data_IF_755194826131
#
_entry.id   IF_755194826131
#
_cell.length_a   1.000
_cell.length_b   1.000
_cell.length_c   1.000
_cell.angle_alpha   90.00
_cell.angle_beta   90.00
_cell.angle_gamma   90.00
#
_symmetry.space_group_name_H-M   'P 1'
#
loop_
_entity.id
_entity.type
_entity.pdbx_description
1 polymer ?
#
# COMPACT_ATOMS: atom_id res chain seq x y z
N UNK A 1 44.75 16.44 -35.26
CA UNK A 1 43.00 17.38 -34.93
C UNK A 1 42.28 16.72 -35.56
N UNK A 2 41.69 15.52 -34.55
CA UNK A 2 40.65 15.03 -34.96
C UNK A 2 39.42 16.12 -35.18
N UNK A 3 38.70 16.44 -36.05
CA UNK A 3 37.68 17.53 -36.75
C UNK A 3 36.41 16.84 -35.88
N UNK A 4 35.76 17.61 -34.86
CA UNK A 4 34.76 17.02 -34.39
C UNK A 4 33.38 17.82 -35.90
N UNK A 5 32.92 16.80 -35.96
CA UNK A 5 31.28 16.83 -36.96
C UNK A 5 30.68 17.65 -36.36
N UNK A 6 29.91 19.12 -36.82
CA UNK A 6 28.99 19.28 -36.02
C UNK A 6 27.69 18.12 -35.08
N UNK A 7 27.16 18.56 -34.11
CA UNK A 7 26.29 17.34 -33.28
C UNK A 7 24.93 17.32 -34.73
N UNK A 8 24.71 16.42 -35.05
CA UNK A 8 23.32 15.88 -35.84
C UNK A 8 22.29 16.67 -34.32
N UNK A 9 21.27 16.88 -34.96
CA UNK A 9 19.50 17.33 -34.20
C UNK A 9 19.41 15.79 -32.97
N UNK A 10 19.41 14.77 -33.90
CA UNK A 10 19.54 13.89 -32.54
C UNK A 10 20.42 13.75 -32.07
N UNK A 11 21.60 13.81 -32.06
CA UNK A 11 22.74 13.64 -30.48
C UNK A 11 21.96 15.62 -29.88
N UNK A 12 21.72 16.09 -30.36
CA UNK A 12 21.17 17.26 -29.11
C UNK A 12 20.35 16.78 -28.99
N UNK A 13 19.14 16.14 -28.84
CA UNK A 13 18.01 16.23 -28.26
C UNK A 13 17.84 14.69 -27.39
N UNK A 14 19.17 13.51 -27.81
CA UNK A 14 19.40 12.10 -27.01
C UNK A 14 20.56 13.54 -25.34
N UNK A 15 20.98 14.19 -25.90
CA UNK A 15 21.60 15.46 -24.74
C UNK A 15 20.65 15.79 -23.60
N UNK A 16 19.84 16.42 -23.80
CA UNK A 16 18.70 17.23 -23.46
C UNK A 16 17.82 16.29 -23.10
N UNK A 17 17.65 14.91 -23.54
CA UNK A 17 16.80 14.07 -23.24
C UNK A 17 17.45 13.23 -21.65
N UNK A 18 18.85 13.20 -21.96
CA UNK A 18 19.60 12.43 -20.77
C UNK A 18 19.55 13.26 -19.76
N UNK A 19 19.87 14.89 -20.13
CA UNK A 19 20.40 15.94 -18.91
C UNK A 19 18.90 15.62 -17.77
N UNK A 20 17.53 15.99 -18.65
CA UNK A 20 16.45 15.71 -18.32
C UNK A 20 16.43 14.65 -17.29
N UNK A 21 16.79 13.30 -17.54
CA UNK A 21 16.36 12.41 -17.23
C UNK A 21 17.16 12.15 -16.03
N UNK A 22 18.63 12.30 -15.66
CA UNK A 22 19.22 12.61 -14.78
C UNK A 22 18.66 14.06 -13.92
N UNK A 23 18.11 15.03 -14.01
CA UNK A 23 17.59 15.88 -13.09
C UNK A 23 16.33 15.43 -12.70
N UNK A 24 15.55 14.77 -13.29
CA UNK A 24 14.15 13.81 -12.87
C UNK A 24 14.98 12.39 -11.44
N UNK A 25 15.85 11.95 -12.10
CA UNK A 25 16.42 10.40 -11.04
C UNK A 25 16.78 11.04 -10.12
N UNK A 26 17.87 12.37 -9.97
CA UNK A 26 18.25 13.24 -9.24
C UNK A 26 17.24 13.04 -7.75
N UNK A 27 16.15 14.23 -8.20
CA UNK A 27 15.10 14.28 -7.42
C UNK A 27 14.85 13.01 -6.90
N UNK A 28 14.13 11.88 -7.43
CA UNK A 28 13.66 10.70 -6.43
C UNK A 28 15.11 9.94 -5.62
N UNK A 29 15.96 10.28 -6.27
CA UNK A 29 17.07 9.25 -5.04
C UNK A 29 17.18 10.51 -4.21
N UNK A 30 17.54 11.79 -3.90
CA UNK A 30 17.52 12.45 -2.89
C UNK A 30 16.45 12.47 -2.34
N UNK A 31 15.53 12.52 -2.57
CA UNK A 31 14.08 12.02 -1.72
C UNK A 31 14.33 11.08 -0.99
N UNK A 32 14.67 9.96 -1.38
CA UNK A 32 14.81 8.21 -0.77
C UNK A 32 16.05 8.61 0.17
N UNK A 33 16.75 8.70 0.07
CA UNK A 33 18.16 9.08 1.58
C UNK A 33 17.18 10.26 2.37
N UNK A 34 16.86 11.22 1.80
CA UNK A 34 16.22 11.94 2.68
C UNK A 34 15.30 11.54 3.84
N UNK A 35 14.54 10.47 3.24
CA UNK A 35 13.39 9.78 3.70
C UNK A 35 14.20 8.92 4.88
N UNK A 36 15.11 8.00 4.15
CA UNK A 36 15.65 6.97 4.71
C UNK A 36 16.82 7.44 6.11
N UNK A 37 17.35 8.50 5.90
CA UNK A 37 17.92 9.91 7.12
C UNK A 37 17.23 10.32 7.89
N UNK A 38 15.61 10.64 7.42
CA UNK A 38 15.25 11.13 8.33
C UNK A 38 14.13 9.57 9.18
N UNK A 39 14.01 8.53 8.68
CA UNK A 39 13.46 7.86 9.28
C UNK A 39 14.64 7.15 10.52
N UNK A 40 15.94 7.15 10.32
CA UNK A 40 16.81 6.46 11.04
C UNK A 40 17.11 7.08 12.33
N UNK A 41 17.41 8.69 12.12
CA UNK A 41 18.08 9.64 13.21
C UNK A 41 16.92 10.87 13.07
N UNK A 42 16.11 11.35 12.39
CA UNK A 42 14.75 12.31 12.66
C UNK A 42 14.10 11.85 13.75
N UNK A 43 13.39 13.05 14.53
CA UNK A 43 12.07 12.90 15.56
C UNK A 43 10.63 11.80 14.93
N UNK A 44 10.61 11.10 15.39
CA UNK A 44 9.30 9.81 14.90
C UNK A 44 8.25 10.78 15.63
N UNK A 45 7.27 11.44 14.73
CA UNK A 45 5.84 12.03 14.64
C UNK A 45 5.22 10.17 15.02
N UNK A 46 4.44 10.52 16.01
CA UNK A 46 3.23 9.52 16.75
C UNK A 46 2.23 10.51 17.11
N UNK A 47 0.84 10.02 16.53
CA UNK A 47 -0.22 11.06 16.90
C UNK A 47 -0.40 10.29 18.25
N UNK A 48 0.29 10.76 19.29
CA UNK A 48 -0.38 10.43 20.76
C UNK A 48 -1.67 11.42 21.56
N UNK A 49 -2.75 10.70 21.72
CA UNK A 49 -3.90 10.83 22.01
C UNK A 49 -3.87 9.67 23.19
N UNK A 50 -3.92 10.18 24.31
CA UNK A 50 -4.37 10.03 25.94
C UNK A 50 -5.81 9.32 25.77
N UNK A 51 -5.65 8.22 25.49
CA UNK A 51 -7.59 7.46 25.37
C UNK A 51 -7.93 6.90 26.51
N UNK A 52 -7.36 6.67 27.58
CA UNK A 52 -7.72 5.72 28.61
C UNK A 52 -9.04 5.90 29.22
N UNK A 53 -9.48 6.97 28.93
CA UNK A 53 -11.10 7.21 29.43
C UNK A 53 -11.56 7.90 28.30
N UNK A 54 -11.28 7.84 26.92
CA UNK A 54 -11.95 8.58 26.01
C UNK A 54 -13.83 7.38 25.39
N UNK A 55 -14.21 8.41 24.98
CA UNK A 55 -15.95 8.08 24.83
C UNK A 55 -15.39 7.96 23.14
N UNK A 56 -15.06 6.71 22.70
CA UNK A 56 -14.55 5.86 21.56
C UNK A 56 -15.88 6.40 20.66
N UNK A 57 -15.68 7.10 19.09
CA UNK A 57 -16.70 7.55 18.17
C UNK A 57 -17.67 6.01 18.14
N UNK A 58 -18.63 6.17 16.87
CA UNK A 58 -19.06 5.88 16.16
C UNK A 58 -18.42 4.94 15.23
N UNK A 59 -18.40 3.63 15.20
CA UNK A 59 -17.63 3.00 14.03
C UNK A 59 -18.36 2.06 13.13
N UNK A 60 -18.32 2.25 11.54
CA UNK A 60 -18.67 1.22 10.70
C UNK A 60 -17.21 0.70 9.98
N UNK A 61 -16.92 -0.71 9.76
CA UNK A 61 -16.18 -1.53 9.66
C UNK A 61 -17.00 -2.23 8.43
N UNK A 62 -15.95 -1.12 7.01
CA UNK A 62 -16.45 -2.42 5.92
C UNK A 62 -15.83 -2.95 5.17
N UNK A 63 -16.51 -4.31 4.73
CA UNK A 63 -15.18 -5.71 4.25
C UNK A 63 -15.74 -6.11 2.97
N UNK A 64 -14.88 -5.03 1.86
CA UNK A 64 -15.75 -5.28 0.11
C UNK A 64 -15.10 -6.37 -0.60
N UNK A 65 -15.96 -7.46 -0.88
CA UNK A 65 -15.44 -8.48 -1.29
C UNK A 65 -16.34 -9.10 -2.49
N UNK A 66 -15.86 -9.55 -3.47
CA UNK A 66 -16.39 -10.12 -4.51
C UNK A 66 -15.85 -11.35 -4.95
N UNK A 67 -16.23 -12.85 -4.68
CA UNK A 67 -16.17 -13.79 -4.57
C UNK A 67 -14.63 -14.54 -3.76
N UNK A 68 -14.57 -13.80 -2.76
CA UNK A 68 -13.87 -14.23 -1.44
C UNK A 68 -13.88 -15.23 -0.31
N UNK A 69 -14.78 -16.35 -0.69
CA UNK A 69 -15.11 -17.78 0.11
C UNK A 69 -13.95 -17.91 0.75
N UNK A 70 -12.92 -18.01 0.23
CA UNK A 70 -11.58 -18.63 1.02
C UNK A 70 -11.11 -17.66 2.38
N UNK A 71 -10.92 -16.99 1.94
CA UNK A 71 -10.47 -15.57 3.32
C UNK A 71 -11.25 -15.01 4.07
N UNK A 72 -12.91 -14.40 4.07
CA UNK A 72 -13.93 -13.64 4.10
C UNK A 72 -14.08 -14.15 5.85
N UNK A 73 -13.76 -15.23 6.31
CA UNK A 73 -14.48 -15.89 7.27
C UNK A 73 -13.32 -15.54 8.39
N UNK A 74 -11.63 -15.77 7.98
CA UNK A 74 -10.87 -15.16 8.76
C UNK A 74 -10.78 -13.67 9.20
N UNK A 75 -11.42 -12.84 8.32
CA UNK A 75 -11.14 -11.83 8.23
C UNK A 75 -11.93 -11.25 9.09
N UNK A 76 -13.89 -11.69 9.11
CA UNK A 76 -14.77 -11.21 9.95
C UNK A 76 -14.22 -11.75 11.67
N UNK A 77 -13.89 -13.31 11.56
CA UNK A 77 -13.27 -13.82 12.78
C UNK A 77 -12.44 -12.81 13.48
N UNK A 78 -11.63 -12.41 12.88
CA UNK A 78 -10.11 -11.43 13.46
C UNK A 78 -11.06 -9.99 13.82
N UNK A 79 -12.05 -9.49 12.92
CA UNK A 79 -12.49 -8.42 13.42
C UNK A 79 -13.48 -8.28 14.46
N UNK A 80 -14.72 -9.35 14.66
CA UNK A 80 -15.11 -9.91 16.09
C UNK A 80 -14.46 -9.90 17.37
N UNK A 81 -13.17 -9.82 17.03
CA UNK A 81 -12.05 -10.31 18.35
C UNK A 81 -11.33 -8.82 18.65
N UNK A 82 -11.91 -8.23 18.22
CA UNK A 82 -11.19 -6.53 17.96
C UNK A 82 -12.01 -6.26 19.53
N UNK A 83 -10.94 -5.67 20.34
CA UNK A 83 -11.27 -4.65 21.30
C UNK A 83 -11.53 -3.06 20.88
N UNK A 84 -13.14 -2.91 20.72
CA UNK A 84 -13.94 -2.22 20.84
C UNK A 84 -15.29 -1.81 21.74
N UNK A 85 -15.56 -1.61 21.54
CA UNK A 85 -17.19 -0.93 22.10
C UNK A 85 -18.14 -1.65 21.50
N UNK A 86 -18.79 -2.53 22.03
CA UNK A 86 -19.74 -3.38 21.09
C UNK A 86 -21.08 -2.59 20.52
N UNK A 87 -21.56 -1.70 21.36
CA UNK A 87 -22.49 -0.35 21.00
C UNK A 87 -21.99 0.06 20.02
N UNK A 88 -20.84 0.53 19.70
CA UNK A 88 -20.14 1.35 19.10
C UNK A 88 -19.84 1.18 17.46
N UNK A 89 -19.63 -0.34 17.34
CA UNK A 89 -19.13 -1.45 16.22
C UNK A 89 -20.39 -1.83 15.65
N UNK A 90 -20.16 -1.54 14.22
CA UNK A 90 -20.65 -2.52 12.79
C UNK A 90 -19.68 -2.96 12.12
N UNK A 91 -19.80 -3.84 12.03
CA UNK A 91 -18.95 -4.53 10.77
C UNK A 91 -20.16 -5.03 9.42
N UNK A 92 -19.61 -4.26 8.52
CA UNK A 92 -20.45 -4.37 7.10
C UNK A 92 -20.18 -4.97 6.07
N UNK A 93 -19.63 -6.12 5.63
CA UNK A 93 -19.55 -7.10 4.43
C UNK A 93 -20.32 -6.02 3.61
N UNK A 94 -19.41 -5.88 2.53
CA UNK A 94 -20.07 -5.48 0.94
C UNK A 94 -19.97 -6.44 0.37
N UNK A 95 -20.92 -7.34 -0.52
CA UNK A 95 -20.83 -8.33 -1.21
C UNK A 95 -21.05 -7.36 -2.77
N UNK A 96 -20.29 -7.64 -3.74
CA UNK A 96 -20.31 -7.12 -5.14
C UNK A 96 -20.50 -8.47 -6.15
N UNK A 97 -21.87 -8.68 -5.41
CA UNK A 97 -22.13 -10.21 -7.01
C UNK A 97 -21.52 -10.99 -7.01
N UNK A 98 -21.07 -11.62 -5.59
CA UNK A 98 -20.63 -12.74 -5.68
C UNK A 98 -21.37 -13.77 -6.16
N UNK A 99 -20.29 -15.00 -6.61
CA UNK A 99 -21.05 -16.39 -7.96
C UNK A 99 -20.51 -17.21 -6.83
N UNK A 100 -19.69 -17.30 -5.83
CA UNK A 100 -19.13 -18.55 -5.26
C UNK A 100 -19.74 -18.45 -3.65
N UNK A 101 -19.48 -19.20 -2.92
CA UNK A 101 -19.88 -19.60 -1.00
C UNK A 101 -19.84 -17.96 -0.03
N UNK A 102 -19.15 -16.99 -0.92
CA UNK A 102 -19.08 -15.88 -0.27
C UNK A 102 -20.76 -14.82 0.56
N UNK A 103 -21.86 -15.10 0.00
CA UNK A 103 -22.74 -14.74 0.59
C UNK A 103 -23.38 -15.43 1.64
N UNK A 104 -23.54 -16.60 1.11
CA UNK A 104 -24.00 -17.58 2.43
C UNK A 104 -23.20 -17.67 3.36
N UNK A 105 -21.54 -17.56 3.46
CA UNK A 105 -20.77 -17.00 4.73
C UNK A 105 -21.47 -15.98 5.18
N UNK A 106 -21.43 -14.85 5.06
CA UNK A 106 -21.83 -13.47 5.29
C UNK A 106 -23.38 -13.56 5.68
N UNK A 107 -24.85 -14.10 5.41
CA UNK A 107 -25.93 -14.66 5.74
C UNK A 107 -25.48 -15.72 7.42
N UNK A 108 -24.56 -16.68 7.01
CA UNK A 108 -24.66 -17.09 8.51
C UNK A 108 -23.86 -15.99 9.44
N UNK A 109 -22.91 -15.33 9.34
CA UNK A 109 -22.55 -14.12 10.03
C UNK A 109 -23.58 -13.45 10.56
N UNK A 110 -24.20 -13.05 9.73
CA UNK A 110 -25.65 -11.66 9.76
C UNK A 110 -26.36 -12.94 10.67
N UNK A 111 -26.97 -13.91 10.80
CA UNK A 111 -27.58 -14.79 12.04
C UNK A 111 -27.39 -15.24 13.54
N UNK A 112 -25.74 -15.30 13.00
CA UNK A 112 -24.53 -15.28 14.69
C UNK A 112 -24.59 -14.08 15.07
N UNK A 113 -24.49 -13.00 14.75
CA UNK A 113 -23.89 -12.03 15.36
C UNK A 113 -24.81 -10.86 14.72
N UNK A 114 -26.13 -10.94 15.07
CA UNK A 114 -27.40 -9.94 14.70
C UNK A 114 -27.02 -8.56 15.27
N UNK A 115 -27.34 -7.50 14.27
CA UNK A 115 -26.86 -6.02 14.72
C UNK A 115 -26.04 -5.56 14.74
N UNK A 116 -24.54 -6.63 14.74
CA UNK A 116 -23.13 -6.18 14.75
C UNK A 116 -22.33 -6.81 13.80
N UNK A 117 -22.77 -8.32 12.59
CA UNK A 117 -22.63 -7.64 11.43
C UNK A 117 -23.75 -7.82 10.31
N UNK A 118 -23.49 -6.81 9.74
CA UNK A 118 -24.91 -6.05 8.75
C UNK A 118 -24.42 -6.36 7.73
N UNK A 119 -24.45 -7.52 6.76
CA UNK A 119 -24.41 -7.35 5.21
C UNK A 119 -24.67 -6.63 4.38
N UNK A 120 -24.39 -5.62 3.26
CA UNK A 120 -24.89 -5.20 2.35
C UNK A 120 -24.18 -5.79 1.32
N UNK A 121 -25.62 -6.66 0.56
CA UNK A 121 -25.24 -7.61 -0.45
C UNK A 121 -26.21 -7.08 -2.16
N UNK A 122 -25.23 -6.45 -2.86
CA UNK A 122 -25.66 -5.58 -4.04
C UNK A 122 -25.88 -6.57 -5.16
N UNK A 123 -26.80 -6.51 -5.67
CA UNK A 123 -26.87 -6.91 -7.21
C UNK A 123 -26.79 -6.34 -8.17
N UNK A 124 -27.19 -5.20 -8.39
CA UNK A 124 -26.96 -4.04 -9.36
C UNK A 124 -25.98 -2.78 -9.32
N UNK A 125 -25.80 -2.07 -10.48
CA UNK A 125 -24.92 -0.66 -10.31
C UNK A 125 -23.75 -1.02 -11.16
N UNK A 126 -23.09 -0.40 -10.84
CA UNK A 126 -21.82 -0.02 -11.35
C UNK A 126 -20.68 -1.03 -10.53
N UNK A 127 -19.98 -2.01 -11.16
CA UNK A 127 -19.03 -3.21 -10.74
C UNK A 127 -17.77 -2.24 -10.15
N UNK A 128 -17.36 -2.53 -9.21
CA UNK A 128 -15.98 -2.37 -8.76
C UNK A 128 -16.19 -1.80 -7.11
N UNK A 129 -14.65 -1.63 -6.31
CA UNK A 129 -15.12 -1.98 -4.60
C UNK A 129 -15.64 0.01 -4.69
N UNK A 130 -15.02 0.74 -5.21
CA UNK A 130 -15.11 2.32 -4.88
C UNK A 130 -16.80 2.87 -5.17
N UNK A 131 -17.48 1.81 -5.83
CA UNK A 131 -18.62 1.94 -6.48
C UNK A 131 -19.23 1.02 -5.05
N UNK A 132 -19.15 0.16 -4.55
CA UNK A 132 -19.53 -0.97 -3.55
C UNK A 132 -19.80 -0.07 -2.15
N UNK A 133 -18.39 0.08 -2.28
CA UNK A 133 -18.24 1.09 -0.58
C UNK A 133 -18.83 2.49 -0.89
N UNK A 134 -19.23 3.25 -1.86
CA UNK A 134 -19.73 3.98 -1.98
C UNK A 134 -21.33 3.85 -1.55
N UNK A 135 -21.99 2.73 -1.90
CA UNK A 135 -23.39 2.53 -1.93
C UNK A 135 -23.70 1.90 -0.91
N UNK A 136 -22.69 1.04 0.37
CA UNK A 136 -22.56 0.90 1.39
C UNK A 136 -22.33 2.10 2.26
N UNK A 137 -21.73 2.65 2.31
CA UNK A 137 -21.50 3.89 2.87
C UNK A 137 -22.93 4.99 3.14
N UNK A 138 -23.39 5.47 1.96
CA UNK A 138 -24.66 6.29 1.88
C UNK A 138 -25.96 6.09 3.04
N UNK A 139 -25.66 4.82 3.12
CA UNK A 139 -26.88 3.72 4.04
C UNK A 139 -26.14 3.85 5.85
N UNK A 140 -24.99 4.49 5.98
CA UNK A 140 -24.55 4.65 7.33
C UNK A 140 -24.35 5.87 7.81
N UNK A 141 -24.45 6.43 8.77
CA UNK A 141 -23.97 7.47 9.65
C UNK A 141 -23.04 7.38 10.52
N UNK A 142 -22.19 6.58 11.56
CA UNK A 142 -21.25 6.92 11.82
C UNK A 142 -20.18 7.51 11.98
N UNK A 143 -19.84 7.99 12.98
CA UNK A 143 -18.52 9.12 12.51
C UNK A 143 -17.37 8.85 11.95
N UNK A 144 -17.17 7.53 11.86
CA UNK A 144 -15.40 6.79 11.29
C UNK A 144 -16.31 5.82 10.81
N UNK A 145 -15.86 5.64 9.31
CA UNK A 145 -15.70 4.24 8.15
C UNK A 145 -14.31 4.21 8.28
N UNK A 146 -14.14 2.51 8.80
CA UNK A 146 -13.02 2.08 8.45
C UNK A 146 -13.18 0.71 7.23
N UNK A 147 -12.10 0.60 6.14
CA UNK A 147 -12.29 -0.35 5.01
C UNK A 147 -10.99 -1.32 5.53
N UNK A 148 -11.50 -2.44 5.86
CA UNK A 148 -10.21 -3.66 5.13
C UNK A 148 -10.76 -4.73 3.99
N UNK A 149 -9.72 -4.92 3.42
CA UNK A 149 -10.02 -5.99 2.32
C UNK A 149 -10.06 -7.25 2.64
N UNK A 150 -11.00 -8.50 2.46
CA UNK A 150 -11.74 -9.72 2.44
C UNK A 150 -10.41 -10.61 3.26
N UNK A 151 -9.30 -9.97 2.93
CA UNK A 151 -8.00 -11.13 3.05
C UNK A 151 -7.43 -10.23 4.38
N UNK A 152 -7.68 -8.97 4.78
CA UNK A 152 -6.97 -8.95 5.80
C UNK A 152 -7.23 -9.46 7.11
N UNK A 153 -6.44 -9.63 8.36
CA UNK A 153 -6.11 -10.25 9.18
C UNK A 153 -5.83 -8.80 10.65
N UNK A 154 -6.95 -8.04 10.91
CA UNK A 154 -6.45 -7.47 11.90
C UNK A 154 -6.16 -7.63 13.14
N UNK A 155 -5.35 -7.23 14.15
CA UNK A 155 -5.12 -7.79 15.54
C UNK A 155 -6.02 -7.21 16.40
N UNK A 156 -6.15 -7.18 18.24
CA UNK A 156 -6.91 -6.89 18.65
C UNK A 156 -7.11 -6.02 19.20
N UNK A 157 -5.90 -5.06 18.85
CA UNK A 157 -5.94 -3.67 19.02
C UNK A 157 -5.96 -2.93 18.30
N UNK A 158 -6.48 -3.16 16.85
CA UNK A 158 -6.12 -2.75 15.43
C UNK A 158 -7.10 -1.05 15.52
N UNK A 159 -8.50 -1.96 15.79
CA UNK A 159 -9.50 -0.86 15.72
C UNK A 159 -9.23 0.61 16.29
N UNK A 160 -8.92 0.27 17.90
CA UNK A 160 -8.47 1.48 18.65
C UNK A 160 -7.25 2.33 18.35
N UNK A 161 -6.52 1.69 18.02
CA UNK A 161 -5.08 2.22 17.24
C UNK A 161 -5.64 3.24 16.20
N UNK A 162 -6.24 3.09 15.03
CA UNK A 162 -6.63 3.31 13.82
C UNK A 162 -7.61 4.32 13.96
N UNK A 163 -8.66 4.44 15.42
CA UNK A 163 -9.68 5.30 15.48
C UNK A 163 -9.03 6.20 16.36
N UNK A 164 -7.96 6.13 17.19
CA UNK A 164 -7.25 7.79 18.15
C UNK A 164 -6.90 8.27 17.34
N UNK A 165 -6.42 8.30 16.41
CA UNK A 165 -6.37 10.36 15.47
C UNK A 165 -7.47 11.14 15.20
N UNK A 166 -8.23 10.56 15.21
CA UNK A 166 -9.64 10.57 14.73
C UNK A 166 -10.44 11.35 16.20
N UNK A 167 -9.90 11.52 17.07
CA UNK A 167 -9.59 12.70 18.00
C UNK A 167 -9.40 14.09 17.91
N UNK A 168 -8.39 14.16 16.70
CA UNK A 168 -8.53 14.98 16.38
C UNK A 168 -9.09 15.82 15.19
N UNK A 169 -9.77 17.16 15.32
CA UNK A 169 -10.83 17.16 14.40
C UNK A 169 -10.73 17.51 12.70
N UNK A 170 -9.32 17.61 12.77
CA UNK A 170 -8.67 18.06 11.40
C UNK A 170 -8.07 16.84 10.96
N UNK A 171 -8.32 15.73 11.60
CA UNK A 171 -7.93 14.16 10.40
C UNK A 171 -9.07 13.86 9.91
N UNK A 172 -8.87 14.11 8.71
CA UNK A 172 -9.87 13.13 7.60
C UNK A 172 -9.76 11.90 7.26
N UNK A 173 -8.16 11.67 7.08
CA UNK A 173 -8.46 9.95 7.19
C UNK A 173 -6.83 9.47 7.83
N UNK A 174 -7.11 7.91 8.26
CA UNK A 174 -5.89 7.47 8.98
C UNK A 174 -6.19 6.05 8.39
N UNK A 175 -4.51 5.72 8.29
CA UNK A 175 -3.66 4.52 7.45
C UNK A 175 -2.76 3.51 8.36
N UNK A 176 -3.23 2.80 8.50
CA UNK A 176 -1.64 1.67 9.24
C UNK A 176 -0.99 1.10 8.33
N UNK A 177 -0.01 0.09 9.00
CA UNK A 177 0.85 -0.46 8.36
C UNK A 177 0.21 -2.03 7.54
N UNK A 178 0.41 -2.01 6.21
CA UNK A 178 0.36 -3.29 6.01
C UNK A 178 1.91 -4.31 6.18
N UNK A 179 1.37 -5.70 6.28
CA UNK A 179 2.37 -6.47 6.27
C UNK A 179 2.26 -7.73 5.57
N UNK A 180 2.76 -8.36 4.91
CA UNK A 180 2.63 -9.84 4.22
C UNK A 180 2.88 -10.83 5.23
N UNK A 181 1.69 -11.66 4.98
CA UNK A 181 1.14 -13.05 5.78
C UNK A 181 1.87 -14.58 5.11
N UNK A 182 1.68 -14.43 4.16
CA UNK A 182 2.50 -15.47 3.15
C UNK A 182 3.92 -15.30 2.92
N UNK A 183 4.78 -14.80 3.48
CA UNK A 183 6.66 -14.27 2.95
C UNK A 183 7.06 -15.75 2.67
N UNK A 184 7.12 -16.95 3.16
CA UNK A 184 7.97 -18.08 3.32
C UNK A 184 7.30 -18.49 1.57
N UNK A 185 6.59 -18.35 1.40
CA UNK A 185 6.03 -19.38 0.11
C UNK A 185 6.37 -18.95 -1.09
N UNK A 186 7.49 -17.99 -1.87
CA UNK A 186 8.22 -17.99 -2.96
C UNK A 186 9.13 -16.70 -2.23
N UNK A 187 9.28 -16.69 -3.55
CA UNK A 187 10.64 -16.01 -3.68
C UNK A 187 9.92 -14.42 -4.07
N UNK A 188 9.30 -14.38 -4.98
CA UNK A 188 8.27 -13.27 -5.44
C UNK A 188 7.45 -12.45 -3.82
N UNK A 189 6.80 -13.40 -3.18
CA UNK A 189 6.66 -13.28 -1.60
C UNK A 189 7.76 -12.85 -0.74
N UNK A 190 8.90 -12.70 -0.59
CA UNK A 190 9.78 -12.13 0.04
C UNK A 190 10.26 -11.04 -0.15
N UNK A 191 10.61 -10.72 -1.78
CA UNK A 191 10.98 -9.41 -2.47
C UNK A 191 9.54 -8.35 -2.06
N UNK A 192 8.53 -9.02 -2.57
CA UNK A 192 6.99 -8.34 -1.82
C UNK A 192 6.85 -7.44 -0.81
N UNK A 193 7.73 -8.62 0.22
CA UNK A 193 7.73 -8.33 1.83
C UNK A 193 8.80 -6.89 2.03
N UNK A 194 9.75 -7.26 1.61
CA UNK A 194 10.69 -5.70 0.98
C UNK A 194 10.43 -4.79 0.70
N UNK A 195 9.74 -5.14 -0.04
CA UNK A 195 8.99 -3.84 -1.18
C UNK A 195 7.96 -2.60 0.07
N UNK A 196 7.26 -3.94 0.59
CA UNK A 196 6.25 -3.25 1.48
C UNK A 196 6.99 -3.14 2.91
N UNK A 197 8.11 -3.44 3.54
CA UNK A 197 8.77 -2.43 4.59
C UNK A 197 9.30 -1.43 4.18
N UNK A 198 10.30 -1.50 2.90
CA UNK A 198 10.41 0.08 2.44
C UNK A 198 9.06 1.23 2.06
N UNK A 199 8.48 0.91 1.70
CA UNK A 199 7.12 1.35 1.49
C UNK A 199 7.12 1.63 3.05
N UNK A 200 6.65 1.14 3.87
CA UNK A 200 6.07 1.64 5.04
C UNK A 200 6.68 2.17 6.32
N UNK A 201 7.72 1.51 6.56
CA UNK A 201 8.69 1.46 7.54
C UNK A 201 9.30 3.13 7.26
N UNK A 202 9.96 3.24 6.02
CA UNK A 202 10.69 4.47 5.67
C UNK A 202 9.74 5.15 5.00
N UNK A 203 8.88 4.99 4.04
CA UNK A 203 8.60 5.83 3.13
C UNK A 203 7.34 6.60 3.48
N UNK A 204 6.46 6.03 4.19
CA UNK A 204 4.80 6.81 4.89
C UNK A 204 5.22 6.91 6.38
N UNK A 205 6.52 6.70 6.68
CA UNK A 205 6.82 7.29 8.16
C UNK A 205 7.38 8.50 7.49
N UNK A 206 8.46 8.81 7.32
CA UNK A 206 8.97 9.57 7.11
C UNK A 206 8.02 10.81 6.46
N UNK A 207 7.01 10.78 5.80
CA UNK A 207 6.16 11.58 5.28
C UNK A 207 5.74 11.81 6.45
N UNK A 208 5.06 11.29 7.45
CA UNK A 208 4.35 11.50 8.32
C UNK A 208 5.52 12.65 9.41
N UNK A 209 6.75 11.79 9.37
CA UNK A 209 7.81 12.64 10.44
C UNK A 209 7.71 14.42 10.20
N UNK A 210 7.72 14.08 8.42
CA UNK A 210 8.03 15.60 8.03
C UNK A 210 6.50 16.74 7.80
N UNK A 211 5.51 16.07 8.01
CA UNK A 211 4.45 16.43 7.47
C UNK A 211 3.95 16.94 6.01
N UNK A 212 4.65 15.98 5.38
CA UNK A 212 4.18 15.43 4.02
C UNK A 212 2.68 15.39 4.14
N UNK A 213 2.48 14.43 2.95
CA UNK A 213 1.20 13.79 2.68
C UNK A 213 1.34 11.90 2.27
N UNK A 214 1.42 11.91 3.82
CA UNK A 214 0.72 10.49 4.08
C UNK A 214 -0.50 9.89 2.78
N UNK A 215 0.17 8.51 2.28
CA UNK A 215 -0.75 8.07 1.27
C UNK A 215 -2.02 7.21 2.43
N UNK A 216 -2.93 7.45 2.03
CA UNK A 216 -4.03 6.41 2.46
C UNK A 216 -4.29 5.43 1.24
N UNK A 217 -4.06 4.20 1.69
CA UNK A 217 -4.02 2.91 0.55
C UNK A 217 -5.45 2.21 0.53
N UNK A 218 -6.40 2.55 0.92
CA UNK A 218 -8.01 2.27 0.67
C UNK A 218 -7.92 0.83 1.58
N UNK A 219 -6.99 0.11 2.48
CA UNK A 219 -7.37 -0.76 3.13
C UNK A 219 -6.75 -0.66 4.49
N UNK A 220 -6.95 -1.01 5.45
CA UNK A 220 -6.50 -0.82 7.01
C UNK A 220 -6.10 0.25 7.46
N UNK A 221 -7.24 0.98 7.18
CA UNK A 221 -7.01 2.61 7.72
C UNK A 221 -8.76 3.27 7.23
N UNK A 222 -9.20 4.25 7.32
CA UNK A 222 -10.57 4.91 7.10
C UNK A 222 -10.82 6.03 7.36
N UNK A 223 -11.78 6.85 6.97
CA UNK A 223 -12.14 7.93 7.00
C UNK A 223 -12.85 8.62 7.90
N UNK A 224 -12.58 9.56 8.00
CA UNK A 224 -13.98 10.44 8.97
C UNK A 224 -15.04 10.55 8.15
N UNK A 225 -16.05 10.58 8.41
CA UNK A 225 -17.34 10.49 7.48
C UNK A 225 -17.53 11.96 6.60
N UNK A 226 -18.08 12.82 7.44
CA UNK A 226 -17.86 14.33 7.40
C UNK A 226 -16.88 14.60 6.22
N UNK A 227 -15.47 14.29 6.14
CA UNK A 227 -14.26 14.51 5.18
C UNK A 227 -15.11 13.79 4.06
N UNK A 228 -15.02 12.66 3.96
CA UNK A 228 -15.92 12.33 2.99
C UNK A 228 -16.81 13.06 2.29
N UNK A 229 -17.85 13.16 3.02
CA UNK A 229 -18.33 14.10 2.07
C UNK A 229 -18.37 15.22 1.73
N UNK A 230 -18.22 16.02 2.69
CA UNK A 230 -16.82 17.43 1.59
C UNK A 230 -16.60 17.41 0.69
N UNK A 231 -15.39 16.44 0.59
CA UNK A 231 -14.38 15.64 -0.83
C UNK A 231 -15.77 15.32 -1.71
N UNK A 232 -16.83 14.89 -1.57
CA UNK A 232 -17.08 14.04 -2.73
C UNK A 232 -17.72 12.92 -2.74
N UNK A 233 -17.31 12.26 -1.79
CA UNK A 233 -17.35 10.92 -1.66
C UNK A 233 -16.22 10.09 -2.43
N UNK A 234 -16.39 8.65 -2.42
CA UNK A 234 -15.38 7.97 -3.60
C UNK A 234 -15.88 8.11 -4.94
N UNK A 235 -14.78 7.89 -5.27
CA UNK A 235 -14.63 8.26 -7.20
C UNK A 235 -14.48 7.05 -7.94
N UNK A 236 -16.17 6.36 -8.13
CA UNK A 236 -16.24 5.18 -8.58
C UNK A 236 -15.68 4.96 -10.50
N UNK A 237 -15.06 6.26 -10.89
CA UNK A 237 -14.37 6.41 -12.41
C UNK A 237 -13.05 6.12 -11.97
N UNK A 238 -12.45 6.37 -10.98
CA UNK A 238 -11.02 6.23 -10.57
C UNK A 238 -10.28 4.57 -10.50
N UNK A 239 -9.04 3.89 -10.81
CA UNK A 239 -8.69 3.04 -10.66
C UNK A 239 -7.46 2.57 -9.68
N UNK A 240 -7.25 4.22 -8.64
CA UNK A 240 -6.62 4.12 -7.34
C UNK A 240 -7.16 5.01 -7.19
N UNK A 241 -8.74 4.42 -6.55
CA UNK A 241 -9.67 5.09 -5.53
C UNK A 241 -8.81 6.44 -4.30
N UNK A 242 -7.95 5.28 -3.90
CA UNK A 242 -7.57 5.71 -2.27
C UNK A 242 -6.65 6.86 -2.73
N UNK A 243 -5.48 6.88 -3.79
CA UNK A 243 -5.12 7.80 -4.00
C UNK A 243 -5.51 9.12 -4.18
N UNK A 244 -6.92 8.72 -5.35
CA UNK A 244 -7.50 10.22 -5.64
C UNK A 244 -8.29 10.49 -3.99
N UNK A 245 -8.63 9.91 -3.15
CA UNK A 245 -9.31 10.58 -1.97
C UNK A 245 -8.04 11.02 -0.78
N UNK A 246 -6.93 10.36 -1.18
CA UNK A 246 -5.94 11.01 -0.57
C UNK A 246 -5.56 12.88 -1.05
N UNK A 247 -5.64 12.66 -2.10
CA UNK A 247 -5.26 14.11 -2.58
C UNK A 247 -6.30 14.95 -2.24
N UNK A 248 -7.59 14.65 -2.75
CA UNK A 248 -8.81 15.62 -2.31
C UNK A 248 -8.79 15.75 -1.05
N UNK A 249 -8.24 15.13 -0.43
CA UNK A 249 -8.35 15.53 1.70
C UNK A 249 -8.08 16.18 2.09
N UNK A 250 -6.69 15.81 1.12
CA UNK A 250 -5.34 17.20 1.59
C UNK A 250 -5.27 18.19 0.99
N UNK A 251 -6.04 18.76 -0.30
CA UNK A 251 -6.17 19.66 -1.19
C UNK A 251 -7.39 20.54 0.05
N UNK A 252 -8.56 20.34 0.69
CA UNK A 252 -9.61 20.30 0.82
C UNK A 252 -9.02 20.78 2.44
N UNK A 253 -7.88 20.70 2.68
CA UNK A 253 -7.43 20.77 4.05
C UNK A 253 -7.34 20.12 5.21
N UNK A 254 -7.44 19.01 5.25
CA UNK A 254 -8.03 17.41 5.77
C UNK A 254 -6.46 16.92 6.00
N UNK A 255 -6.25 16.85 7.40
CA UNK A 255 -5.11 15.69 7.29
C UNK A 255 -5.15 14.21 7.15
N UNK A 256 -3.92 13.75 6.76
CA UNK A 256 -3.77 12.01 6.62
C UNK A 256 -3.14 11.62 7.48
N UNK A 257 -3.12 11.44 7.96
CA UNK A 257 -2.38 10.26 9.50
C UNK A 257 -1.89 8.86 9.18
N UNK A 258 -0.40 8.91 9.08
CA UNK A 258 -0.19 7.36 8.95
C UNK A 258 0.40 6.84 10.48
N UNK A 259 -0.01 5.39 10.93
CA UNK A 259 0.20 4.57 12.25
C UNK A 259 0.93 3.72 11.62
N UNK A 260 2.38 3.67 12.00
CA UNK A 260 3.29 2.71 11.71
C UNK A 260 3.00 1.68 12.76
N UNK A 261 2.24 1.88 14.06
CA UNK A 261 2.48 0.62 15.08
C UNK A 261 1.35 0.17 14.89
N UNK A 262 0.77 0.53 13.58
CA UNK A 262 -0.90 -0.10 13.84
C UNK A 262 -0.80 -1.22 12.44
N UNK A 263 -0.71 -1.91 12.56
CA UNK A 263 -0.11 -3.58 12.15
C UNK A 263 -1.30 -4.17 11.34
N UNK A 264 -1.86 -5.04 9.73
CA UNK A 264 -2.32 -5.81 9.71
C UNK A 264 -1.93 -6.53 9.05
N UNK A 265 -2.05 -7.29 8.77
CA UNK A 265 -1.85 -8.56 7.65
C UNK A 265 -2.30 -8.61 6.58
N UNK A 266 -1.57 -8.92 5.91
CA UNK A 266 -1.96 -9.17 4.23
C UNK A 266 -1.74 -10.32 2.98
N UNK A 267 -2.13 -10.90 2.28
CA UNK A 267 -2.24 -11.89 1.53
C UNK A 267 -1.29 -11.31 0.31
N UNK A 268 -0.04 -11.71 0.22
CA UNK A 268 0.49 -10.70 -0.89
C UNK A 268 0.67 -12.04 -2.56
N UNK A 269 0.78 -11.70 -3.73
CA UNK A 269 0.61 -12.49 -5.16
C UNK A 269 1.53 -13.23 -4.83
N UNK A 270 1.35 -14.67 -5.10
CA UNK A 270 2.30 -15.72 -5.25
C UNK A 270 2.56 -15.76 -7.15
N UNK A 271 2.35 -15.33 -8.01
CA UNK A 271 2.77 -15.49 -9.16
C UNK A 271 2.63 -14.37 -9.75
N UNK A 272 3.98 -13.98 -10.44
CA UNK A 272 4.46 -12.90 -11.17
C UNK A 272 2.84 -12.65 -11.95
N UNK A 273 2.25 -12.90 -12.27
CA UNK A 273 1.12 -12.91 -13.63
C UNK A 273 0.40 -11.46 -13.01
N UNK A 274 -0.06 -12.46 -11.19
CA UNK A 274 -1.20 -11.63 -10.49
C UNK A 274 -0.59 -10.48 -10.25
N UNK A 275 1.19 -10.29 -10.15
CA UNK A 275 1.56 -9.14 -9.34
C UNK A 275 2.05 -7.94 -10.44
N UNK A 276 2.22 -8.30 -11.94
CA UNK A 276 2.31 -7.91 -13.13
C UNK A 276 0.75 -6.90 -13.54
N UNK A 277 -0.32 -7.86 -13.32
CA UNK A 277 -2.02 -7.03 -13.61
C UNK A 277 -1.93 -6.45 -12.24
N UNK A 278 -1.46 -6.53 -10.94
CA UNK A 278 -1.59 -5.41 -9.47
C UNK A 278 -1.07 -4.27 -9.68
N UNK A 279 0.61 -4.05 -10.66
CA UNK A 279 0.97 -3.03 -10.38
C UNK A 279 0.91 -2.14 -11.83
N UNK A 280 0.67 -3.07 -13.05
CA UNK A 280 -0.03 -1.74 -14.34
C UNK A 280 -1.51 -1.46 -13.89
N UNK A 281 -2.32 -2.44 -12.67
CA UNK A 281 -3.46 -1.35 -12.15
C UNK A 281 -3.41 0.26 -11.44
N UNK A 282 -1.80 -0.07 -10.31
CA UNK A 282 -1.75 1.04 -10.07
C UNK A 282 -0.99 2.11 -10.83
N UNK A 283 -0.12 1.19 -11.58
CA UNK A 283 0.42 2.67 -12.68
C UNK A 283 -0.56 3.55 -13.18
N UNK A 284 -1.67 2.66 -14.29
CA UNK A 284 -2.45 3.32 -14.35
C UNK A 284 -3.82 4.50 -13.46
N UNK A 285 -4.27 3.99 -12.38
CA UNK A 285 -4.49 4.56 -11.45
C UNK A 285 -4.25 6.07 -10.53
N UNK A 286 -2.48 6.08 -10.51
CA UNK A 286 -1.45 6.90 -10.56
C UNK A 286 -1.41 7.93 -12.01
N UNK A 287 -1.39 7.50 -12.79
CA UNK A 287 -1.28 8.29 -13.68
C UNK A 287 -2.45 8.97 -14.18
N UNK A 288 -3.75 8.47 -14.25
CA UNK A 288 -5.29 9.51 -14.26
C UNK A 288 -5.06 9.97 -12.62
N UNK A 289 -4.42 9.83 -11.78
CA UNK A 289 -4.35 11.10 -10.73
C UNK A 289 -3.54 12.23 -11.11
N UNK A 290 -2.53 11.82 -11.43
CA UNK A 290 -1.57 12.52 -12.29
C UNK A 290 -1.91 14.05 -12.94
N UNK A 291 -2.89 13.33 -13.66
CA UNK A 291 -3.20 14.25 -14.91
C UNK A 291 -4.35 14.89 -14.40
N UNK A 292 -4.88 14.45 -13.15
CA UNK A 292 -6.69 14.97 -12.73
C UNK A 292 -5.96 16.59 -11.80
N UNK A 293 -4.94 15.85 -11.01
CA UNK A 293 -4.27 17.10 -9.57
C UNK A 293 -3.32 17.28 -10.43
N UNK A 294 -2.19 17.29 -11.20
CA UNK A 294 -1.05 17.75 -11.16
C UNK A 294 -0.63 19.56 -11.56
N UNK A 295 -2.04 20.33 -12.25
CA UNK A 295 -2.15 21.39 -12.51
C UNK A 295 -2.59 21.95 -11.36
N UNK A 296 -3.33 21.53 -10.60
CA UNK A 296 -4.48 21.91 -9.21
C UNK A 296 -3.23 22.24 -8.40
N UNK A 297 -2.60 20.65 -7.92
CA UNK A 297 -1.12 21.77 -7.33
C UNK A 297 -0.33 22.17 -7.44
N UNK A 298 0.02 22.64 -8.66
CA UNK A 298 1.08 23.30 -8.89
C UNK A 298 1.01 24.75 -8.89
N UNK A 299 -0.44 25.15 -9.34
CA UNK A 299 -0.89 26.24 -9.49
C UNK A 299 -1.39 26.68 -8.29
N UNK A 300 -1.10 26.20 -6.85
CA UNK A 300 -0.99 26.48 -5.69
C UNK A 300 -2.37 27.11 -5.09
N UNK A 301 -3.33 26.88 -5.55
CA UNK A 301 -4.80 27.48 -5.04
C UNK A 301 -5.55 26.13 -3.85
N UNK A 302 -4.30 25.85 -3.55
CA UNK A 302 -4.68 24.86 -2.70
C UNK A 302 -4.47 25.37 -1.23
N UNK A 303 -4.02 26.91 -1.17
CA UNK A 303 -3.18 26.77 0.46
C UNK A 303 -1.57 26.20 1.16
N UNK A 304 -1.64 24.71 0.15
CA UNK A 304 -0.44 23.48 0.81
C UNK A 304 0.62 24.21 0.82
N UNK A 305 1.40 24.20 1.88
CA UNK A 305 3.17 24.48 1.75
C UNK A 305 4.13 23.81 0.72
N UNK A 306 4.64 24.54 0.41
CA UNK A 306 5.55 24.43 -0.90
C UNK A 306 5.91 22.50 -0.72
N UNK A 307 6.65 22.23 0.79
CA UNK A 307 6.96 20.59 1.02
C UNK A 307 5.61 19.59 0.61
N UNK A 308 4.83 20.18 0.83
CA UNK A 308 3.48 19.46 0.35
C UNK A 308 3.31 19.04 -0.79
N UNK A 309 2.75 20.00 -1.35
CA UNK A 309 2.94 20.05 -2.91
C UNK A 309 4.20 18.92 -3.91
N UNK A 310 5.35 19.62 -3.28
CA UNK A 310 6.39 19.49 -3.92
C UNK A 310 6.35 17.91 -4.06
N UNK A 311 6.11 16.93 -2.80
CA UNK A 311 5.76 15.65 -2.11
C UNK A 311 4.63 15.00 -2.78
N UNK A 312 3.66 15.57 -3.12
CA UNK A 312 2.17 15.01 -3.45
C UNK A 312 2.73 15.03 -5.11
N UNK A 313 3.57 15.93 -5.75
CA UNK A 313 3.99 15.92 -7.26
C UNK A 313 4.46 14.58 -7.34
N UNK A 314 5.75 14.48 -6.54
CA UNK A 314 6.39 13.51 -6.63
C UNK A 314 5.95 12.31 -6.45
N UNK A 315 5.02 11.87 -5.26
CA UNK A 315 3.90 10.97 -4.89
C UNK A 315 2.95 10.53 -5.98
N UNK A 316 2.56 11.39 -6.94
CA UNK A 316 1.60 11.02 -8.19
C UNK A 316 2.47 10.48 -9.42
N UNK A 317 3.75 11.40 -9.64
CA UNK A 317 4.70 11.22 -10.61
C UNK A 317 5.29 10.06 -10.67
N UNK A 318 5.24 8.98 -9.59
CA UNK A 318 6.31 7.73 -9.38
C UNK A 318 6.04 6.61 -10.45
N UNK A 319 4.97 6.63 -10.90
CA UNK A 319 4.94 5.71 -12.19
C UNK A 319 5.02 6.04 -13.30
N UNK A 320 5.71 7.42 -13.26
CA UNK A 320 6.21 7.84 -14.56
C UNK A 320 7.65 7.46 -14.57
N UNK A 321 8.85 7.82 -13.93
CA UNK A 321 9.37 7.41 -13.20
C UNK A 321 10.30 6.23 -14.16
N UNK A 322 9.75 5.15 -14.62
CA UNK A 322 10.11 3.95 -15.41
C UNK A 322 10.36 4.24 -16.74
N UNK A 323 9.74 5.32 -17.62
CA UNK A 323 9.63 5.59 -18.85
C UNK A 323 10.89 6.55 -18.56
N UNK A 324 11.09 7.34 -18.03
CA UNK A 324 12.07 8.21 -17.68
C UNK A 324 13.67 7.63 -17.99
N UNK A 325 13.45 6.67 -16.69
CA UNK A 325 14.56 5.85 -17.18
C UNK A 325 15.05 4.94 -18.44
N UNK A 326 13.70 4.72 -18.72
CA UNK A 326 13.72 3.44 -20.17
C UNK A 326 14.18 4.93 -21.42
N UNK A 327 13.73 5.97 -21.19
CA UNK A 327 14.07 7.23 -22.07
C UNK A 327 15.53 7.63 -22.13
N UNK A 328 16.57 7.60 -20.56
CA UNK A 328 17.68 7.85 -20.62
C UNK A 328 18.55 6.62 -21.47
N UNK A 329 17.93 5.18 -21.29
CA UNK A 329 18.16 4.18 -21.74
C UNK A 329 18.41 4.24 -22.91
N UNK A 330 17.74 4.87 -23.66
CA UNK A 330 17.28 4.87 -24.90
C UNK A 330 18.76 5.93 -25.65
N UNK A 331 18.43 7.21 -24.67
CA UNK A 331 19.34 8.12 -25.50
C UNK A 331 20.91 8.01 -25.23
N UNK A 332 21.23 6.98 -24.40
CA UNK A 332 22.50 6.72 -23.86
C UNK A 332 23.12 5.73 -25.01
N UNK A 333 22.04 5.03 -24.96
CA UNK A 333 22.57 3.90 -26.07
C UNK A 333 22.80 4.51 -27.55
N UNK A 334 22.07 5.08 -27.94
CA UNK A 334 22.09 6.25 -29.33
C UNK A 334 23.04 7.22 -29.39
N UNK A 335 23.54 7.61 -28.15
CA UNK A 335 24.72 8.74 -28.19
C UNK A 335 26.32 7.03 -28.01
N UNK A 336 26.09 6.15 -27.62
CA UNK A 336 27.08 5.39 -27.76
C UNK A 336 27.47 5.01 -29.17
N UNK A 337 26.51 4.51 -29.60
CA UNK A 337 26.83 3.79 -30.91
C UNK A 337 26.93 5.46 -32.39
N UNK A 338 26.57 6.20 -32.00
CA UNK A 338 26.97 7.63 -32.65
C UNK A 338 28.51 8.26 -32.22
N UNK A 339 29.57 7.30 -31.65
CA UNK A 339 30.61 7.87 -31.10
C UNK A 339 30.88 9.19 -30.74
N UNK A 340 29.68 10.00 -30.35
CA UNK A 340 29.96 11.22 -29.67
C UNK A 340 30.21 11.19 -28.08
N UNK A 341 31.07 11.50 -27.86
CA UNK A 341 31.43 11.76 -26.83
C UNK A 341 30.99 12.73 -26.04
N UNK A 342 29.46 13.19 -24.99
CA UNK A 342 29.82 14.06 -24.23
C UNK A 342 30.51 15.52 -24.06
N UNK A 343 30.34 16.25 -24.76
CA UNK A 343 31.93 17.32 -24.58
C UNK A 343 32.56 17.31 -23.56
N UNK A 344 31.76 17.26 -21.95
CA UNK A 344 32.89 16.87 -21.24
C UNK A 344 33.00 15.37 -20.64
N UNK A 345 33.22 14.58 -21.54
CA UNK A 345 33.63 13.55 -21.89
C UNK A 345 33.85 12.47 -20.43
N UNK A 346 34.96 12.60 -19.81
CA UNK A 346 35.27 11.57 -19.17
C UNK A 346 34.79 11.90 -17.70
N UNK A 347 34.33 12.97 -17.54
CA UNK A 347 33.90 13.42 -16.18
C UNK A 347 31.97 13.56 -15.98
N UNK A 348 31.57 13.73 -17.12
CA UNK A 348 30.55 13.39 -17.29
C UNK A 348 30.10 12.28 -17.46
N UNK A 349 30.69 11.22 -17.39
CA UNK A 349 30.54 9.89 -17.24
C UNK A 349 30.76 9.46 -16.23
N UNK A 350 31.75 9.89 -15.51
CA UNK A 350 32.37 9.24 -13.94
C UNK A 350 30.55 9.79 -13.23
N UNK A 351 30.52 11.37 -13.22
CA UNK A 351 29.69 11.98 -12.73
C UNK A 351 28.11 11.00 -12.86
N UNK A 352 27.54 10.41 -14.18
CA UNK A 352 26.73 9.77 -14.70
C UNK A 352 26.38 8.81 -14.24
N UNK A 353 27.92 8.00 -14.13
CA UNK A 353 27.78 6.57 -13.71
C UNK A 353 28.08 6.52 -12.09
N UNK A 354 28.60 7.86 -11.51
CA UNK A 354 28.65 7.52 -10.04
C UNK A 354 27.75 7.94 -9.29
N UNK A 355 26.70 8.76 -9.81
CA UNK A 355 25.22 9.24 -9.81
C UNK A 355 23.53 7.66 -9.86
N UNK A 356 24.33 7.73 -11.19
CA UNK A 356 23.74 5.69 -11.53
C UNK A 356 24.12 4.69 -10.31
N UNK A 357 25.21 5.09 -9.68
CA UNK A 357 25.63 3.88 -8.36
C UNK A 357 24.57 4.54 -7.11
N UNK A 358 24.94 5.99 -6.83
CA UNK A 358 24.38 6.24 -5.75
C UNK A 358 22.62 6.07 -5.70
N UNK A 359 22.11 6.20 -7.05
CA UNK A 359 20.84 6.33 -7.28
C UNK A 359 19.99 4.97 -6.94
N UNK A 360 21.15 4.06 -7.25
CA UNK A 360 20.37 2.68 -7.59
C UNK A 360 20.73 2.13 -6.12
N UNK A 361 21.73 2.75 -5.28
CA UNK A 361 21.84 2.41 -3.98
C UNK A 361 20.66 3.30 -3.15
N UNK A 362 19.86 4.01 -3.30
CA UNK A 362 18.99 4.55 -2.54
C UNK A 362 17.84 3.82 -2.01
N UNK A 363 17.42 3.26 -3.05
CA UNK A 363 16.56 1.62 -2.69
C UNK A 363 16.77 0.80 -2.14
N UNK A 364 17.93 0.14 -1.93
CA UNK A 364 18.67 -0.95 -1.32
C UNK A 364 19.08 -0.20 0.10
N UNK A 365 19.35 0.61 0.01
CA UNK A 365 19.65 1.87 1.36
C UNK A 365 18.16 1.91 2.23
N UNK A 366 17.06 2.37 1.12
CA UNK A 366 15.96 2.39 2.01
C UNK A 366 15.42 1.41 2.55
N UNK A 367 15.29 0.24 2.16
CA UNK A 367 14.76 -1.59 2.58
C UNK A 367 15.37 -1.87 3.71
N UNK A 368 16.68 -1.66 3.21
CA UNK A 368 18.22 -2.32 4.25
C UNK A 368 17.40 -1.45 5.61
N UNK A 369 17.80 -0.04 5.59
CA UNK A 369 16.91 0.58 6.90
C UNK A 369 15.70 0.00 7.86
N UNK A 370 14.64 -0.19 6.85
CA UNK A 370 13.72 -0.67 6.95
C UNK A 370 13.87 -2.16 7.57
N UNK A 371 14.44 -3.34 7.45
CA UNK A 371 14.54 -4.58 7.86
C UNK A 371 15.54 -4.46 8.71
N UNK A 372 16.83 -3.36 9.31
CA UNK A 372 17.02 -3.11 10.59
C UNK A 372 15.87 -3.01 11.46
N UNK A 373 14.94 -1.63 11.05
CA UNK A 373 14.39 -1.18 11.97
C UNK A 373 13.14 -2.14 12.74
N UNK A 374 13.07 -3.41 11.85
CA UNK A 374 11.85 -4.38 12.11
C UNK A 374 13.04 -5.69 12.85
N UNK A 375 14.28 -5.28 13.01
CA UNK A 375 15.01 -6.51 13.52
C UNK A 375 15.08 -7.56 12.32
N UNK A 376 14.74 -7.54 11.23
CA UNK A 376 14.52 -8.63 9.94
C UNK A 376 16.12 -9.05 9.86
N UNK A 377 16.73 -10.20 10.19
CA UNK A 377 17.91 -10.24 9.49
C UNK A 377 17.89 -11.53 7.77
N UNK A 378 17.06 -12.08 8.23
CA UNK A 378 16.94 -12.51 6.64
C UNK A 378 16.22 -11.80 5.71
N UNK A 379 15.40 -10.39 5.72
CA UNK A 379 15.55 -9.51 4.86
C UNK A 379 16.45 -8.93 4.32
N UNK A 380 17.84 -8.66 5.01
CA UNK A 380 18.77 -8.51 4.44
C UNK A 380 19.48 -8.96 3.41
N UNK A 381 19.72 -10.72 3.82
CA UNK A 381 19.88 -11.37 3.01
C UNK A 381 19.56 -11.64 1.33
N UNK A 382 17.95 -11.00 1.37
CA UNK A 382 17.27 -10.78 0.32
C UNK A 382 17.31 -9.54 -0.39
N UNK A 383 18.29 -8.91 -0.21
CA UNK A 383 17.99 -7.71 -0.53
C UNK A 383 18.52 -7.59 -2.27
N UNK A 384 19.75 -8.02 -2.30
CA UNK A 384 20.46 -8.54 -3.94
C UNK A 384 19.50 -8.99 -5.04
N UNK A 385 18.35 -9.95 -4.83
CA UNK A 385 17.28 -10.19 -5.29
C UNK A 385 16.35 -9.49 -5.77
N UNK A 386 16.05 -7.88 -5.10
CA UNK A 386 15.16 -6.72 -5.06
C UNK A 386 15.57 -6.24 -6.46
N UNK A 387 16.75 -6.52 -7.04
CA UNK A 387 16.81 -6.27 -8.77
C UNK A 387 16.11 -6.70 -10.04
N UNK A 388 15.62 -8.10 -9.35
CA UNK A 388 14.79 -9.04 -10.27
C UNK A 388 13.20 -8.41 -10.24
N UNK A 389 12.83 -8.22 -8.86
CA UNK A 389 11.27 -7.19 -8.76
C UNK A 389 11.54 -5.77 -9.37
N UNK A 390 12.92 -5.07 -9.27
CA UNK A 390 12.69 -3.95 -9.87
C UNK A 390 12.68 -4.04 -11.60
N UNK A 391 13.56 -4.92 -11.89
CA UNK A 391 13.03 -4.95 -13.63
C UNK A 391 12.02 -5.27 -13.79
N UNK A 392 11.48 -6.33 -13.34
CA UNK A 392 9.87 -6.35 -13.88
C UNK A 392 9.16 -5.26 -13.42
N UNK A 393 9.16 -4.70 -12.15
CA UNK A 393 8.31 -3.98 -12.10
C UNK A 393 8.35 -2.45 -13.32
N UNK A 394 9.94 -1.86 -13.72
CA UNK A 394 10.39 -1.00 -14.62
C UNK A 394 9.46 -1.24 -15.87
N UNK A 395 10.02 -2.33 -16.52
CA UNK A 395 8.91 -3.14 -17.95
C UNK A 395 7.50 -3.17 -17.71
N UNK A 396 7.30 -3.69 -16.64
CA UNK A 396 5.34 -3.62 -16.58
C UNK A 396 4.73 -2.12 -16.50
N UNK A 397 5.31 -1.61 -15.57
CA UNK A 397 4.61 -0.04 -15.34
C UNK A 397 5.24 0.89 -16.96
N UNK A 398 6.39 1.24 -17.20
CA UNK A 398 6.48 1.93 -18.52
C UNK A 398 5.14 1.38 -19.90
N UNK A 399 5.31 -0.32 -19.63
CA UNK A 399 4.59 -0.58 -20.80
C UNK A 399 2.48 -0.50 -20.30
N UNK A 400 2.15 -0.26 -18.85
CA UNK A 400 0.85 -0.08 -18.41
C UNK A 400 0.92 1.70 -18.97
N UNK A 401 1.81 2.70 -18.99
CA UNK A 401 2.01 4.04 -18.50
C UNK A 401 1.81 4.62 -19.96
N UNK A 402 2.34 3.79 -21.08
CA UNK A 402 2.02 3.89 -22.43
C UNK A 402 1.14 4.04 -23.26
N UNK A 403 0.00 2.52 -22.62
CA UNK A 403 -1.12 2.37 -22.80
C UNK A 403 -2.10 3.55 -22.62
N UNK A 404 -3.30 4.18 -23.68
CA UNK A 404 -4.28 5.10 -23.44
C UNK A 404 -4.98 5.09 -22.47
N UNK A 405 -4.94 3.73 -21.54
CA UNK A 405 -5.83 3.69 -21.35
C UNK A 405 -5.64 4.22 -20.02
N UNK A 406 -4.14 4.20 -19.37
CA UNK A 406 -3.36 4.96 -18.60
C UNK A 406 -3.77 6.97 -17.95
N UNK A 407 -4.29 7.35 -19.19
CA UNK A 407 -4.44 8.41 -19.21
C UNK A 407 -6.17 9.12 -19.54
N UNK A 408 -6.72 7.85 -19.88
CA UNK A 408 -8.10 7.97 -20.05
C UNK A 408 -9.08 8.13 -18.80
N UNK A 409 -9.99 8.93 -19.02
CA UNK A 409 -10.74 9.09 -17.30
C UNK A 409 -12.54 9.05 -17.99
N UNK A 410 -13.00 7.92 -16.96
CA UNK A 410 -14.76 8.12 -16.92
C UNK A 410 -15.19 7.01 -17.78
N UNK A 411 -14.40 5.65 -17.58
CA UNK A 411 -14.34 4.31 -17.78
C UNK A 411 -14.86 3.54 -16.30
N UNK A 412 -16.09 2.61 -16.42
CA UNK A 412 -16.03 2.03 -15.32
C UNK A 412 -14.73 0.92 -14.99
N UNK A 413 -14.61 0.90 -14.05
CA UNK A 413 -13.56 0.07 -13.62
C UNK A 413 -13.99 -1.25 -12.98
N UNK A 414 -13.57 -2.26 -14.01
CA UNK A 414 -14.07 -3.91 -13.75
C UNK A 414 -12.97 -4.19 -12.66
N UNK A 415 -14.18 -4.47 -11.62
CA UNK A 415 -12.79 -5.26 -10.35
C UNK A 415 -12.08 -6.23 -10.91
N UNK A 416 -10.74 -6.55 -11.25
CA UNK A 416 -9.96 -7.40 -11.24
C UNK A 416 -9.93 -8.02 -9.32
N UNK A 417 -10.16 -9.50 -9.85
CA UNK A 417 -9.90 -10.23 -8.74
C UNK A 417 -8.47 -10.41 -8.67
N UNK A 418 -7.84 -10.57 -7.19
CA UNK A 418 -6.35 -11.15 -6.83
C UNK A 418 -6.69 -12.64 -6.53
N UNK A 419 -5.93 -13.34 -7.30
CA UNK A 419 -6.35 -15.20 -6.79
C UNK A 419 -5.78 -15.28 -5.43
N UNK A 420 -6.65 -15.76 -4.32
CA UNK A 420 -6.40 -16.58 -3.08
C UNK A 420 -5.99 -17.71 -2.76
N UNK A 421 -4.67 -18.25 -2.04
CA UNK A 421 -4.11 -19.28 -2.22
C UNK A 421 -4.29 -20.21 -0.54
N UNK A 422 -4.76 -19.20 0.01
CA UNK A 422 -5.71 -19.86 1.49
C UNK A 422 -6.51 -21.07 1.38
N UNK A 423 -6.27 -22.03 2.09
CA UNK A 423 -7.31 -23.52 1.79
C UNK A 423 -8.29 -22.76 2.83
N UNK A 424 -9.89 -23.44 2.30
CA UNK A 424 -10.78 -23.30 2.91
C UNK A 424 -10.81 -23.98 4.39
N UNK A 425 -10.88 -23.24 5.22
CA UNK A 425 -11.48 -23.68 6.73
C UNK A 425 -12.31 -24.73 6.35
N UNK A 426 -12.03 -26.29 6.14
CA UNK A 426 -13.32 -27.05 7.34
C UNK A 426 -13.85 -26.61 8.16
N UNK A 427 -15.09 -26.63 8.53
CA UNK A 427 -15.77 -26.74 9.65
C UNK A 427 -15.21 -27.99 10.48
N UNK A 428 -14.76 -27.71 11.47
CA UNK A 428 -14.52 -29.10 12.32
C UNK A 428 -16.09 -29.66 12.50
N UNK A 429 -16.42 -31.01 11.83
CA UNK A 429 -17.34 -31.38 12.74
C UNK A 429 -16.75 -31.68 14.38
N UNK A 430 -17.66 -31.15 14.67
CA UNK A 430 -17.99 -31.40 16.33
C UNK A 430 -18.38 -32.73 16.08
N UNK A 431 -17.79 -33.80 16.39
CA UNK A 431 -18.14 -35.43 16.59
C UNK A 431 -17.62 -35.15 18.07
N UNK A 432 -18.50 -35.47 18.56
CA UNK A 432 -18.03 -35.89 20.80
C UNK A 432 -18.23 -37.14 19.94
N UNK A 433 -16.75 -38.01 19.46
CA UNK A 433 -16.94 -39.50 19.90
C UNK A 433 -16.30 -39.47 21.06
N UNK A 434 -17.64 -40.32 22.08
CA UNK A 434 -17.45 -40.69 22.99
C UNK A 434 -16.96 -42.60 22.94
N UNK A 435 -15.41 -42.46 23.08
CA UNK A 435 -15.15 -43.64 23.27
C UNK A 435 -14.20 -44.16 24.51
N UNK A 436 -15.00 -44.94 25.01
CA UNK A 436 -14.74 -46.00 26.34
C UNK A 436 -13.14 -46.99 25.54
N UNK A 437 -12.11 -46.69 26.54
CA UNK A 437 -11.36 -47.60 26.37
C UNK A 437 -10.49 -48.00 27.31
N UNK A 438 -10.50 -48.54 28.50
CA UNK A 438 -9.54 -49.40 29.61
C UNK A 438 -8.70 -49.96 29.49
N UNK A 439 -7.20 -49.57 30.27
CA UNK A 439 -6.80 -50.56 30.44
C UNK A 439 -5.12 -50.52 30.62
N UNK A 440 -4.40 -50.79 31.80
CA UNK A 440 -3.27 -50.81 32.08
C UNK A 440 -2.09 -49.80 32.11
N UNK A 441 -1.51 -49.71 32.95
CA UNK A 441 -0.36 -49.61 33.63
C UNK A 441 0.83 -50.80 33.95
N UNK A 442 1.51 -50.48 34.49
CA UNK A 442 2.50 -49.32 35.01
C UNK A 442 3.80 -49.92 34.81
N UNK A 443 5.16 -48.66 35.64
CA UNK A 443 6.57 -48.77 35.95
C UNK A 443 7.33 -48.11 36.16
N UNK A 444 7.03 -47.36 37.04
CA UNK A 444 8.51 -46.74 37.91
C UNK A 444 9.19 -46.19 37.47
N UNK A 445 9.78 -45.12 38.66
CA UNK A 445 10.67 -43.79 38.57
C UNK A 445 12.15 -44.44 39.16
N UNK A 446 12.86 -43.70 39.50
CA UNK A 446 13.16 -42.45 39.67
C UNK A 446 14.44 -42.02 39.73
N UNK A 447 14.90 -40.35 39.62
CA UNK A 447 16.02 -40.29 39.43
C UNK A 447 16.67 -38.53 39.43
N UNK A 448 16.00 -37.48 40.43
CA UNK A 448 17.09 -37.01 40.85
C UNK A 448 18.75 -36.08 40.02
N UNK A 449 19.01 -35.14 39.44
CA UNK A 449 19.03 -34.31 41.15
C UNK A 449 19.50 -33.10 40.19
N UNK A 450 19.26 -31.73 40.48
CA UNK A 450 20.09 -30.70 40.97
C UNK A 450 21.41 -30.09 39.93
N UNK A 451 21.01 -28.46 39.60
CA UNK A 451 22.02 -28.22 39.60
C UNK A 451 22.13 -26.42 38.98
N UNK A 452 21.91 -25.28 39.87
CA UNK A 452 22.05 -24.47 39.74
C UNK A 452 23.18 -23.44 39.07
N UNK A 453 22.88 -22.20 38.91
CA UNK A 453 23.92 -21.47 38.52
C UNK A 453 24.39 -20.76 36.85
N UNK A 454 24.29 -19.90 36.61
CA UNK A 454 24.31 -18.55 36.70
C UNK A 454 23.99 -17.23 35.77
#
# INVERSE_FOLDING_TARGET
>A
MVGFAEPTTLIVLCNIGLWFCVAVLAVYTARHYFFTLNRLFGRHRQPFVDVLQADWPSLTVFVPAHNEERVIRDSLDALLTCDYPEDRLKIVPVDDRSQDGTRAILREYEENYPGRVVPFLRDDGIPGKAAALADAMALHNEEIFLVFDADYIPGPRLLKQLVSPFFDPEVGAVMGRVVPLNVGHSLLTRLLDLERAGGYQVDQQARMNLRLVPQYGGTVGGVRRTALENVGGWRVDSLAEDTDLTVRLVINGWDVVYQNRSECYEEVPESWESRIRQIKRWAKGHNQALRRYFAALLRNKTRLPFWQVLDGALLLGVFVVPLVLLLGWVCTIVLFFTGYPPQWGRVTILMISSFNTVGNFAAFFQVAAASRLDGSRERIRMLPFMFLGFLVSTFSVARASISRASWMQGRPVQWQKTERHRDVRKKSDGSTGSGSGSGTGPGTGPGTSTGARA
#
